data_IF_682331262877
#
_entry.id   IF_682331262877
#
_cell.length_a   1.000
_cell.length_b   1.000
_cell.length_c   1.000
_cell.angle_alpha   90.00
_cell.angle_beta   90.00
_cell.angle_gamma   90.00
#
_symmetry.space_group_name_H-M   'P 1'
#
loop_
_entity.id
_entity.type
_entity.pdbx_description
1 polymer ?
#
# COMPACT_ATOMS: atom_id res chain seq x y z
N UNK A 1 -12.76 7.92 -3.13
CA UNK A 1 -13.39 6.32 -2.74
C UNK A 1 -12.33 5.98 -2.53
N UNK A 2 -11.08 5.32 -3.75
CA UNK A 2 -10.52 3.99 -3.00
C UNK A 2 -9.55 4.68 -2.24
N UNK A 3 -8.77 5.40 -1.60
CA UNK A 3 -8.18 6.12 -0.72
C UNK A 3 -9.28 6.04 0.56
N UNK A 4 -10.00 5.65 1.19
CA UNK A 4 -10.97 5.75 1.91
C UNK A 4 -11.09 3.87 2.68
N UNK A 5 -11.05 3.31 1.22
CA UNK A 5 -10.79 1.68 1.17
C UNK A 5 -9.43 1.46 1.67
N UNK A 6 -8.53 1.73 1.32
CA UNK A 6 -7.46 1.47 1.82
C UNK A 6 -7.34 2.25 3.12
N UNK A 7 -7.29 3.00 3.36
CA UNK A 7 -7.07 3.60 5.03
C UNK A 7 -7.97 2.93 5.64
N UNK A 8 -9.42 2.54 5.81
CA UNK A 8 -10.02 1.76 6.73
C UNK A 8 -9.52 0.09 6.34
N UNK A 9 -9.56 -0.87 5.40
CA UNK A 9 -8.71 -1.58 5.39
C UNK A 9 -6.92 -2.04 5.85
N UNK A 10 -6.12 -0.57 5.88
CA UNK A 10 -4.79 -0.23 6.26
C UNK A 10 -5.08 -0.24 8.20
N UNK A 11 -6.03 0.43 8.54
CA UNK A 11 -5.89 0.72 10.46
C UNK A 11 -6.34 -0.62 10.27
N UNK A 12 -7.53 -1.39 9.76
CA UNK A 12 -7.87 -2.88 10.39
C UNK A 12 -7.01 -3.76 10.42
N UNK A 13 -6.09 -3.92 9.08
CA UNK A 13 -4.81 -4.38 9.26
C UNK A 13 -3.85 -4.51 10.63
N UNK A 14 -3.39 -2.77 10.87
CA UNK A 14 -2.84 -3.03 11.86
C UNK A 14 -3.07 -3.04 13.27
N UNK A 15 -4.56 -2.63 13.46
CA UNK A 15 -5.17 -3.47 14.52
C UNK A 15 -5.14 -4.90 14.95
N UNK A 16 -5.11 -5.99 13.37
CA UNK A 16 -5.48 -7.25 13.37
C UNK A 16 -3.87 -7.67 13.79
N UNK A 17 -2.87 -7.27 13.53
CA UNK A 17 -1.45 -7.32 13.70
C UNK A 17 -1.05 -6.97 14.98
N UNK A 18 -1.67 -5.89 15.42
CA UNK A 18 -1.43 -5.59 16.65
C UNK A 18 -1.52 -6.80 18.03
N UNK A 19 -3.08 -7.29 17.68
CA UNK A 19 -3.92 -7.90 18.64
C UNK A 19 -4.38 -9.36 18.34
N UNK A 20 -5.12 -9.80 17.42
CA UNK A 20 -4.99 -10.71 17.36
C UNK A 20 -4.51 -11.94 15.99
N UNK A 21 -3.83 -11.56 15.40
CA UNK A 21 -2.87 -12.01 14.84
C UNK A 21 -1.41 -11.90 15.20
N UNK A 22 -0.86 -11.10 16.71
CA UNK A 22 0.07 -11.21 17.34
C UNK A 22 0.77 -12.26 17.28
N UNK A 23 0.42 -12.92 18.05
CA UNK A 23 1.34 -14.20 18.46
C UNK A 23 1.65 -15.32 17.31
N UNK A 24 0.79 -15.23 16.45
CA UNK A 24 0.78 -15.94 15.10
C UNK A 24 2.00 -15.69 14.17
N UNK A 25 2.08 -14.53 14.13
CA UNK A 25 2.65 -13.63 13.34
C UNK A 25 4.63 -13.59 14.22
N UNK A 26 4.60 -13.42 14.98
CA UNK A 26 5.98 -13.59 15.90
C UNK A 26 6.59 -15.26 16.00
N UNK A 27 5.43 -15.78 16.25
CA UNK A 27 6.28 -17.42 16.03
C UNK A 27 6.45 -17.59 14.91
N UNK A 28 6.12 -17.19 13.50
CA UNK A 28 6.14 -17.32 12.20
C UNK A 28 7.11 -16.75 11.69
N UNK A 29 7.82 -15.55 12.73
CA UNK A 29 8.97 -14.26 12.71
C UNK A 29 8.70 -13.19 11.79
N UNK A 30 7.56 -13.35 11.24
CA UNK A 30 6.70 -12.76 10.04
C UNK A 30 6.12 -11.15 10.88
N UNK A 31 6.30 -10.54 11.61
CA UNK A 31 6.07 -9.38 12.56
C UNK A 31 6.39 -8.59 11.36
N UNK A 32 7.88 -8.38 11.52
CA UNK A 32 8.38 -7.41 10.44
C UNK A 32 7.62 -7.20 9.08
N UNK A 33 7.30 -8.14 8.23
CA UNK A 33 6.55 -7.95 7.21
C UNK A 33 5.17 -7.23 7.28
N UNK A 34 4.76 -7.90 8.30
CA UNK A 34 3.18 -7.31 8.46
C UNK A 34 3.11 -5.58 8.48
N UNK A 35 4.19 -5.27 9.95
CA UNK A 35 4.23 -4.09 10.28
C UNK A 35 4.94 -3.34 8.86
N UNK A 36 5.91 -3.56 8.07
CA UNK A 36 6.37 -2.77 7.20
C UNK A 36 4.57 -2.61 6.16
N UNK A 37 3.80 -3.97 5.62
CA UNK A 37 2.67 -3.61 4.99
C UNK A 37 2.28 -2.65 5.22
N UNK A 38 1.66 -2.13 6.65
CA UNK A 38 0.64 -1.77 7.30
C UNK A 38 0.66 0.02 7.06
N UNK A 39 2.51 0.03 7.31
CA UNK A 39 3.27 1.49 7.28
C UNK A 39 2.95 1.74 5.85
N UNK A 40 3.52 1.01 4.93
CA UNK A 40 3.04 1.54 3.28
C UNK A 40 1.83 1.68 3.46
N UNK A 41 1.06 0.64 3.58
CA UNK A 41 -0.92 0.56 3.15
C UNK A 41 -1.31 1.80 3.33
N UNK A 42 -1.03 2.28 4.83
CA UNK A 42 -1.58 3.96 5.57
C UNK A 42 -0.58 5.04 5.06
N UNK A 43 0.70 5.40 4.87
CA UNK A 43 1.15 6.01 4.00
C UNK A 43 0.79 6.33 2.81
N UNK A 44 0.51 5.99 1.67
CA UNK A 44 -0.05 5.82 0.77
C UNK A 44 -1.30 5.93 0.69
N UNK A 45 -2.25 5.41 1.12
CA UNK A 45 -3.55 5.97 1.25
C UNK A 45 -4.21 7.26 1.90
N UNK A 46 -3.52 8.11 2.43
CA UNK A 46 -2.79 8.78 3.25
C UNK A 46 -2.40 9.99 2.01
N UNK A 47 -1.73 9.97 1.53
CA UNK A 47 -1.24 10.66 0.35
C UNK A 47 -1.81 10.51 -0.78
N UNK A 48 -2.78 9.33 -1.20
CA UNK A 48 -3.90 9.26 -2.02
C UNK A 48 -5.20 10.23 -1.74
N UNK A 49 -5.47 10.57 -0.23
CA UNK A 49 -6.11 11.62 0.45
C UNK A 49 -5.73 13.11 -0.59
N UNK A 50 -4.55 13.62 0.03
CA UNK A 50 -3.66 14.60 -0.70
C UNK A 50 -4.09 15.02 -2.18
N UNK A 51 -3.34 13.67 -3.21
CA UNK A 51 -3.63 13.74 -4.50
C UNK A 51 -4.74 14.15 -4.87
N UNK A 52 -6.31 13.54 -4.25
CA UNK A 52 -7.26 13.97 -4.77
C UNK A 52 -7.74 15.14 -4.35
N UNK A 53 -7.42 15.72 -3.13
CA UNK A 53 -7.68 16.90 -2.81
C UNK A 53 -6.44 18.05 -4.07
N UNK A 54 -6.23 17.72 -4.16
CA UNK A 54 -4.84 18.57 -5.20
C UNK A 54 -5.51 18.75 -6.06
N UNK A 55 -5.98 17.38 -6.84
CA UNK A 55 -6.73 17.58 -8.33
C UNK A 55 -8.18 18.24 -8.37
N UNK A 56 -8.55 17.93 -7.44
CA UNK A 56 -10.25 18.56 -7.14
C UNK A 56 -9.67 20.11 -6.83
N UNK A 57 -8.83 20.68 -6.53
CA UNK A 57 -8.41 22.42 -6.38
C UNK A 57 -7.56 22.86 -7.62
N UNK A 58 -7.13 22.00 -8.50
CA UNK A 58 -6.62 22.32 -9.88
C UNK A 58 -7.66 22.37 -10.78
N UNK A 59 -8.86 22.11 -10.32
CA UNK A 59 -9.94 21.79 -11.00
C UNK A 59 -9.94 20.63 -12.34
N UNK A 60 -9.05 19.63 -12.48
CA UNK A 60 -8.86 18.52 -13.21
C UNK A 60 -8.58 17.40 -12.64
N UNK A 61 -9.32 16.51 -13.46
CA UNK A 61 -9.28 14.65 -13.18
C UNK A 61 -8.29 13.91 -14.13
N UNK A 62 -7.60 14.40 -14.73
CA UNK A 62 -6.65 14.39 -15.50
C UNK A 62 -5.29 14.84 -14.92
N UNK A 63 -4.12 14.06 -15.48
CA UNK A 63 -2.92 14.59 -15.10
C UNK A 63 -2.31 14.01 -14.19
N UNK A 64 -1.14 14.50 -13.72
CA UNK A 64 0.31 14.21 -13.07
C UNK A 64 -0.67 13.31 -11.70
N UNK A 65 -1.47 13.85 -10.85
CA UNK A 65 -2.13 13.75 -9.27
C UNK A 65 -2.94 11.94 -9.69
N UNK A 66 -4.05 12.17 -10.67
CA UNK A 66 -4.71 10.80 -11.45
C UNK A 66 -3.71 10.04 -11.57
N UNK A 67 -2.53 10.43 -12.29
CA UNK A 67 -1.23 9.25 -12.97
C UNK A 67 -1.19 8.66 -11.47
N UNK A 68 -0.83 9.09 -10.76
CA UNK A 68 0.18 9.53 -9.76
C UNK A 68 -0.52 8.22 -8.29
N UNK A 69 -1.58 8.95 -8.49
CA UNK A 69 -2.93 8.28 -7.38
C UNK A 69 -3.15 6.78 -7.85
N UNK A 70 -3.24 6.44 -9.23
CA UNK A 70 -3.42 5.27 -10.13
C UNK A 70 -1.96 4.03 -9.48
N UNK A 71 -0.64 4.72 -9.51
CA UNK A 71 0.27 4.19 -9.73
C UNK A 71 0.64 3.94 -8.08
N UNK A 72 0.35 4.68 -7.45
CA UNK A 72 0.03 4.11 -5.89
C UNK A 72 -0.95 3.59 -5.16
N UNK A 73 -1.85 3.56 -5.90
CA UNK A 73 -2.72 2.20 -5.73
C UNK A 73 -2.43 0.74 -6.02
N UNK A 74 -2.13 0.40 -7.31
CA UNK A 74 -1.89 -0.89 -7.63
C UNK A 74 -0.14 -0.66 -6.94
N UNK A 75 0.77 -0.04 -6.63
CA UNK A 75 1.72 -0.48 -6.34
C UNK A 75 1.58 -0.58 -4.53
N UNK A 76 0.79 -0.02 -3.40
CA UNK A 76 0.56 -0.41 -2.96
C UNK A 76 -0.50 -1.96 -2.22
N UNK A 77 -1.07 -1.78 -3.51
CA UNK A 77 -2.04 -3.19 -3.25
C UNK A 77 -1.12 -4.32 -3.74
N UNK A 78 0.06 -4.05 -4.51
CA UNK A 78 0.71 -5.51 -4.69
C UNK A 78 1.91 -5.34 -3.46
N UNK A 79 2.25 -4.26 -3.16
CA UNK A 79 3.45 -4.28 -2.07
C UNK A 79 2.93 -5.09 -0.75
N UNK A 80 1.86 -3.98 -0.18
CA UNK A 80 1.78 -4.39 1.08
C UNK A 80 0.92 -5.89 0.82
N UNK A 81 -0.21 -6.21 0.02
CA UNK A 81 -0.76 -6.79 -0.39
C UNK A 81 -0.20 -8.70 -0.16
N UNK A 82 1.02 -8.22 -1.63
CA UNK A 82 2.03 -9.31 -1.14
C UNK A 82 2.74 -10.05 0.23
N UNK A 83 2.95 -8.75 0.99
CA UNK A 83 3.50 -8.99 2.28
C UNK A 83 2.94 -9.29 3.30
N UNK A 84 1.53 -8.74 3.13
CA UNK A 84 0.57 -9.36 4.18
C UNK A 84 0.32 -11.57 4.03
N UNK A 85 0.09 -11.57 2.45
CA UNK A 85 0.08 -12.87 2.47
C UNK A 85 1.38 -13.99 2.47
N UNK A 86 2.69 -13.30 2.64
CA UNK A 86 3.90 -14.18 2.73
C UNK A 86 4.10 -13.83 4.57
N UNK A 87 3.55 -13.02 5.08
CA UNK A 87 3.88 -12.94 6.35
C UNK A 87 2.40 -13.95 7.09
N UNK A 88 1.54 -14.19 6.49
CA UNK A 88 0.54 -15.27 6.75
C UNK A 88 0.31 -16.54 6.28
N UNK A 89 1.53 -16.81 5.31
CA UNK A 89 2.16 -17.98 4.59
C UNK A 89 0.96 -18.38 3.37
N UNK A 90 0.07 -17.29 3.53
CA UNK A 90 -0.54 -17.63 2.17
C UNK A 90 -0.30 -17.19 1.01
N UNK A 91 -0.84 -18.40 -0.27
CA UNK A 91 -0.34 -18.51 -1.80
C UNK A 91 0.99 -18.63 -2.15
N UNK A 92 1.60 -18.55 -3.07
CA UNK A 92 2.65 -19.15 -4.00
C UNK A 92 3.71 -17.93 -3.51
N UNK A 93 4.48 -18.61 -2.62
CA UNK A 93 6.12 -17.38 -2.57
C UNK A 93 6.74 -17.15 -4.16
N UNK A 94 6.68 -17.89 -4.77
CA UNK A 94 7.30 -17.29 -5.76
C UNK A 94 6.68 -16.60 -6.98
N UNK A 95 5.44 -16.41 -6.46
CA UNK A 95 4.32 -15.43 -6.82
C UNK A 95 5.01 -13.71 -6.16
N UNK A 96 4.29 -13.84 -4.54
CA UNK A 96 4.06 -12.99 -3.96
C UNK A 96 5.51 -12.13 -3.52
N UNK A 97 6.90 -13.08 -4.00
CA UNK A 97 8.14 -12.58 -3.37
C UNK A 97 8.35 -11.53 -4.60
N UNK A 98 8.61 -11.91 -5.90
CA UNK A 98 8.61 -10.65 -7.14
C UNK A 98 7.58 -9.72 -7.07
N UNK A 99 6.18 -9.98 -6.53
CA UNK A 99 5.47 -9.05 -6.50
C UNK A 99 5.46 -7.71 -5.34
N UNK A 100 6.37 -7.99 -4.12
CA UNK A 100 6.64 -6.84 -3.31
C UNK A 100 7.36 -6.06 -4.35
N UNK A 101 8.71 -6.46 -4.63
CA UNK A 101 9.42 -5.30 -5.53
C UNK A 101 8.45 -4.92 -6.28
N UNK A 102 8.12 -5.08 -7.44
CA UNK A 102 7.13 -4.86 -8.57
C UNK A 102 6.32 -3.55 -8.01
N UNK A 103 5.47 -3.66 -6.99
CA UNK A 103 4.82 -2.81 -6.11
C UNK A 103 5.56 -1.69 -5.78
N UNK A 104 6.47 -1.65 -5.10
CA UNK A 104 7.37 -0.86 -4.48
C UNK A 104 7.67 0.01 -5.67
N UNK A 105 7.97 -0.42 -6.98
CA UNK A 105 8.89 0.27 -8.30
C UNK A 105 7.19 0.99 -8.65
N UNK A 106 6.11 0.36 -8.38
CA UNK A 106 5.10 1.15 -9.25
C UNK A 106 4.60 2.62 -8.29
N UNK A 107 5.15 2.49 -7.07
CA UNK A 107 5.26 3.72 -5.79
C UNK A 107 5.94 4.43 -6.11
N UNK A 108 7.17 4.29 -6.08
CA UNK A 108 8.54 5.07 -6.77
C UNK A 108 8.13 5.65 -7.66
N UNK A 109 7.72 5.33 -8.66
CA UNK A 109 7.15 6.22 -10.05
C UNK A 109 5.78 6.67 -9.45
N UNK A 110 5.21 6.37 -8.74
CA UNK A 110 3.86 7.60 -8.35
C UNK A 110 4.32 8.88 -7.93
N UNK A 111 5.17 8.61 -7.17
CA UNK A 111 6.12 10.06 -6.31
C UNK A 111 6.89 10.39 -7.47
N UNK A 112 7.86 9.30 -8.11
CA UNK A 112 8.63 10.44 -9.36
C UNK A 112 7.72 11.47 -10.65
N UNK A 113 6.45 10.69 -10.68
CA UNK A 113 5.08 11.67 -11.45
C UNK A 113 4.92 13.26 -10.83
N UNK A 114 5.26 13.11 -9.74
CA UNK A 114 4.71 14.06 -9.03
C UNK A 114 5.88 15.29 -9.04
N UNK A 115 6.82 14.89 -8.78
CA UNK A 115 8.24 15.84 -8.86
C UNK A 115 8.91 16.31 -10.10
N UNK A 116 8.24 15.43 -11.35
CA UNK A 116 9.14 15.60 -12.47
C UNK A 116 8.32 16.20 -13.70
N UNK A 117 6.57 16.57 -12.82
CA UNK A 117 5.19 17.35 -13.57
C UNK A 117 5.45 18.78 -14.25
#
# INVERSE_FOLDING_TARGET
>A
MYAAVLGCTGVAAGAFGAHALKDELEQRGALGYWNTAVMYHLLHATAMVGLHAASTAAGTSKGPYRMAGHLMMAGTTMFSGSLYCLALGVGPKAVMGPATPVGGLLMICGWAVLGFW
#
